data_IF_419104501998
#
_entry.id   IF_419104501998
#
_cell.length_a   1.000
_cell.length_b   1.000
_cell.length_c   1.000
_cell.angle_alpha   90.00
_cell.angle_beta   90.00
_cell.angle_gamma   90.00
#
_symmetry.space_group_name_H-M   'P 1'
#
loop_
_entity.id
_entity.type
_entity.pdbx_description
1 polymer ?
#
# COMPACT_ATOMS: atom_id res chain seq x y z
N UNK A 1 -10.54 -11.01 -4.52
CA UNK A 1 -9.61 -9.85 -4.27
C UNK A 1 -9.54 -9.68 -5.68
N UNK A 2 -8.81 -9.88 -6.93
CA UNK A 2 -8.44 -9.56 -8.30
C UNK A 2 -10.07 -9.09 -8.46
N UNK A 3 -10.79 -9.61 -9.13
CA UNK A 3 -12.44 -9.58 -9.47
C UNK A 3 -13.30 -8.22 -8.64
N UNK A 4 -12.84 -8.31 -7.39
CA UNK A 4 -13.32 -7.24 -6.62
C UNK A 4 -13.16 -5.65 -6.53
N UNK A 5 -11.42 -6.30 -6.86
CA UNK A 5 -10.88 -4.48 -6.67
C UNK A 5 -10.39 -4.00 -7.87
N UNK A 6 -10.44 -4.96 -8.90
CA UNK A 6 -10.20 -4.71 -10.17
C UNK A 6 -10.27 -4.89 -11.52
N UNK A 7 -11.46 -6.17 -11.32
CA UNK A 7 -12.28 -6.31 -12.17
C UNK A 7 -12.99 -4.98 -12.87
N UNK A 8 -14.00 -5.30 -14.12
CA UNK A 8 -14.77 -4.84 -14.79
C UNK A 8 -15.45 -3.36 -14.05
N UNK A 9 -16.21 -4.51 -12.81
CA UNK A 9 -16.98 -3.86 -11.80
C UNK A 9 -16.41 -3.82 -11.06
N UNK A 10 -15.21 -3.40 -10.72
CA UNK A 10 -14.24 -3.54 -9.11
C UNK A 10 -14.15 -2.56 -8.20
N UNK A 11 -13.94 -2.59 -7.54
CA UNK A 11 -14.18 -0.81 -6.62
C UNK A 11 -13.23 -0.04 -6.86
N UNK A 12 -12.18 -0.36 -7.39
CA UNK A 12 -11.32 0.71 -7.63
C UNK A 12 -11.93 1.63 -9.50
N UNK A 13 -12.69 0.42 -10.10
CA UNK A 13 -12.91 1.10 -11.37
C UNK A 13 -14.29 1.93 -11.50
N UNK A 14 -15.29 1.18 -10.80
CA UNK A 14 -16.79 1.72 -10.59
C UNK A 14 -16.98 3.00 -9.96
N UNK A 15 -15.44 4.06 -10.15
CA UNK A 15 -15.79 5.35 -10.10
C UNK A 15 -16.50 5.57 -8.99
N UNK A 16 -16.60 5.33 -7.58
CA UNK A 16 -16.83 6.16 -6.64
C UNK A 16 -15.20 6.33 -5.33
N UNK A 17 -14.33 5.14 -5.71
CA UNK A 17 -13.36 5.03 -5.37
C UNK A 17 -13.12 5.53 -3.55
N UNK A 18 -12.22 4.96 -2.85
CA UNK A 18 -11.94 4.85 -1.76
C UNK A 18 -12.48 6.25 -0.98
N UNK A 19 -12.25 7.33 -1.32
CA UNK A 19 -12.13 8.83 -0.98
C UNK A 19 -14.27 8.83 -0.57
N UNK A 20 -14.82 8.02 -0.33
CA UNK A 20 -16.32 7.82 -0.30
C UNK A 20 -16.47 7.42 1.18
N UNK A 21 -15.12 6.91 1.11
CA UNK A 21 -15.43 5.67 2.18
C UNK A 21 -14.42 5.63 3.60
N UNK A 22 -13.12 6.10 3.32
CA UNK A 22 -11.86 5.46 4.52
C UNK A 22 -10.68 7.43 4.34
N UNK A 23 -10.61 7.42 5.54
CA UNK A 23 -9.58 8.79 5.78
C UNK A 23 -8.70 7.74 5.98
N UNK A 24 -7.36 8.14 4.79
CA UNK A 24 -5.78 7.18 4.54
C UNK A 24 -4.73 8.25 5.84
N UNK A 25 -4.14 7.88 5.77
CA UNK A 25 -2.85 9.00 6.18
C UNK A 25 -3.16 10.06 5.43
N UNK A 26 -2.83 9.97 4.39
CA UNK A 26 -3.10 11.22 3.47
C UNK A 26 -3.99 11.91 3.59
N UNK A 27 -5.83 11.48 4.12
CA UNK A 27 -6.62 12.34 4.70
C UNK A 27 -6.38 13.32 6.15
N UNK A 28 -5.78 12.39 6.84
CA UNK A 28 -5.69 13.17 8.36
C UNK A 28 -5.43 13.85 8.58
N UNK A 29 -3.93 14.08 7.87
CA UNK A 29 -3.23 15.45 8.16
C UNK A 29 -2.26 15.39 6.51
N UNK A 30 -3.11 15.78 5.35
CA UNK A 30 -2.65 16.16 3.91
C UNK A 30 -1.36 16.80 4.10
N UNK A 31 -1.31 17.76 4.73
CA UNK A 31 0.24 18.85 4.37
C UNK A 31 1.10 18.30 5.20
N UNK A 32 0.86 18.07 6.65
CA UNK A 32 2.11 17.45 7.35
C UNK A 32 2.45 16.00 6.82
N UNK A 33 1.44 14.48 6.02
CA UNK A 33 2.20 13.63 5.56
C UNK A 33 2.92 14.12 4.27
N UNK A 34 2.42 15.03 3.24
CA UNK A 34 3.29 15.39 2.13
C UNK A 34 4.27 16.36 2.25
N UNK A 35 4.41 17.09 3.15
CA UNK A 35 5.97 17.69 4.00
C UNK A 35 6.80 16.99 4.27
N UNK A 36 6.23 15.64 4.77
CA UNK A 36 7.33 14.61 5.16
C UNK A 36 8.03 13.79 4.13
N UNK A 37 6.93 13.26 2.85
CA UNK A 37 7.68 12.66 2.23
C UNK A 37 8.57 14.07 1.07
N UNK A 38 8.11 15.03 0.63
CA UNK A 38 8.72 16.00 0.22
C UNK A 38 10.43 16.28 1.32
N UNK A 39 10.44 16.32 2.26
CA UNK A 39 11.82 15.97 3.30
C UNK A 39 12.31 14.67 2.60
N UNK A 40 11.88 14.01 2.71
CA UNK A 40 12.36 12.29 2.10
C UNK A 40 12.63 12.38 0.58
N UNK A 41 12.15 13.27 -0.47
CA UNK A 41 12.90 13.44 -1.66
C UNK A 41 13.58 13.94 -1.85
N UNK A 42 13.91 15.22 -0.93
CA UNK A 42 15.07 15.94 -0.83
C UNK A 42 16.28 15.48 -0.22
N UNK A 43 16.01 14.60 0.47
CA UNK A 43 17.10 13.89 1.69
C UNK A 43 17.80 13.08 -0.28
N UNK A 44 16.65 11.87 -0.79
CA UNK A 44 17.40 11.58 -2.20
C UNK A 44 17.42 12.36 -3.01
N UNK A 45 17.23 13.51 -3.60
CA UNK A 45 18.10 14.25 -4.50
C UNK A 45 19.60 14.70 -3.85
N UNK A 46 19.52 15.14 -2.55
CA UNK A 46 20.85 15.14 -2.26
C UNK A 46 22.07 14.39 -2.37
N UNK A 47 21.27 13.18 -1.81
CA UNK A 47 21.98 11.69 -2.18
C UNK A 47 22.98 11.66 -3.28
N UNK A 48 21.81 11.52 -4.47
CA UNK A 48 21.73 11.24 -5.72
C UNK A 48 22.42 12.40 -6.58
N UNK A 49 22.99 13.86 -5.97
CA UNK A 49 24.15 14.23 -6.43
C UNK A 49 23.78 15.45 -7.11
N UNK A 50 22.06 15.55 -6.94
CA UNK A 50 20.73 16.42 -7.82
C UNK A 50 20.83 16.17 -9.30
N UNK A 51 20.60 15.14 -9.50
CA UNK A 51 20.43 15.00 -10.61
C UNK A 51 19.83 15.85 -11.90
N UNK A 52 19.73 16.23 -13.39
CA UNK A 52 19.17 17.07 -13.74
C UNK A 52 17.82 16.65 -13.97
N UNK A 53 16.99 15.92 -13.59
CA UNK A 53 15.36 15.58 -13.54
C UNK A 53 15.63 14.64 -12.18
N UNK A 54 14.44 15.20 -11.69
CA UNK A 54 14.27 13.97 -9.99
C UNK A 54 12.79 13.72 -10.23
N UNK A 55 12.89 12.23 -10.70
CA UNK A 55 11.75 11.77 -10.30
C UNK A 55 10.95 11.32 -9.29
N UNK A 56 9.67 11.11 -8.92
CA UNK A 56 8.75 11.18 -8.18
C UNK A 56 7.49 10.44 -8.65
N UNK A 57 7.41 9.11 -7.79
CA UNK A 57 6.20 8.31 -8.44
C UNK A 57 5.36 7.76 -7.58
N UNK A 58 4.38 8.11 -7.42
CA UNK A 58 3.46 7.63 -6.59
C UNK A 58 2.26 6.52 -7.06
N UNK A 59 2.75 5.53 -6.00
CA UNK A 59 2.28 4.12 -6.88
C UNK A 59 0.61 3.66 -5.60
N UNK A 60 -0.55 2.97 -6.57
CA UNK A 60 -2.05 3.54 -6.19
C UNK A 60 -1.76 4.99 -5.42
N UNK A 61 -1.47 5.59 -6.43
CA UNK A 61 -1.89 7.32 -6.44
C UNK A 61 -3.92 7.76 -6.20
N UNK A 62 -4.53 6.90 -6.36
CA UNK A 62 -6.26 7.57 -5.59
C UNK A 62 -6.60 8.40 -6.37
N UNK A 63 -6.21 9.77 -6.28
CA UNK A 63 -7.04 10.79 -7.32
C UNK A 63 -5.50 12.15 -7.23
N UNK A 64 -4.08 11.06 -6.95
CA UNK A 64 -3.35 11.99 -7.30
C UNK A 64 -3.46 12.92 -6.17
N UNK A 65 -3.66 13.06 -4.86
CA UNK A 65 -3.74 13.49 -4.01
C UNK A 65 -2.18 14.05 -2.86
N UNK A 66 -1.80 12.85 -2.69
CA UNK A 66 0.42 12.87 -2.48
C UNK A 66 0.82 13.69 -3.17
N UNK A 67 0.61 13.25 -4.51
CA UNK A 67 1.44 13.58 -5.79
C UNK A 67 1.40 15.21 -6.12
N UNK A 68 -0.05 15.46 -6.21
CA UNK A 68 -0.26 17.21 -6.36
C UNK A 68 0.45 18.07 -5.23
N UNK A 69 0.19 17.25 -3.83
CA UNK A 69 0.88 18.22 -2.62
C UNK A 69 1.89 18.12 -2.36
N UNK A 70 3.01 17.13 -3.01
CA UNK A 70 4.34 16.95 -2.98
C UNK A 70 4.93 17.82 -4.25
N UNK A 71 4.17 18.35 -5.47
CA UNK A 71 4.42 19.07 -6.31
C UNK A 71 4.26 20.44 -6.05
N UNK A 72 2.88 20.96 -5.74
CA UNK A 72 2.74 22.24 -5.17
C UNK A 72 3.30 22.58 -4.09
N UNK A 73 4.42 21.79 -2.92
CA UNK A 73 5.19 22.19 -2.08
C UNK A 73 6.34 22.82 -2.81
N UNK A 74 6.95 22.10 -3.80
CA UNK A 74 7.94 22.28 -4.62
C UNK A 74 8.03 23.22 -5.76
N UNK A 75 6.85 23.80 -5.79
CA UNK A 75 6.61 24.61 -7.34
C UNK A 75 7.44 26.02 -6.47
N UNK A 76 8.18 26.53 -7.88
CA UNK A 76 8.65 27.36 -7.86
C UNK A 76 10.26 27.29 -7.00
N UNK A 77 10.72 26.22 -6.72
CA UNK A 77 12.04 26.12 -6.09
C UNK A 77 12.61 25.25 -7.28
N UNK A 78 14.32 25.16 -7.20
CA UNK A 78 15.19 24.89 -8.34
C UNK A 78 14.98 23.30 -7.92
N UNK A 79 14.40 22.65 -7.67
CA UNK A 79 14.27 20.81 -6.86
C UNK A 79 12.91 20.86 -8.18
N UNK A 80 11.69 21.68 -7.37
CA UNK A 80 10.75 21.75 -8.49
C UNK A 80 10.96 22.02 -10.14
N UNK A 81 11.81 23.02 -10.23
CA UNK A 81 12.30 22.89 -11.81
C UNK A 81 12.35 21.62 -12.25
N UNK A 82 13.10 20.47 -11.90
CA UNK A 82 13.36 19.42 -12.33
C UNK A 82 12.51 18.10 -11.77
N UNK A 83 11.32 18.48 -11.00
CA UNK A 83 10.58 17.45 -10.63
C UNK A 83 9.76 16.78 -12.31
N UNK A 84 10.15 16.21 -11.94
CA UNK A 84 9.28 14.67 -12.86
C UNK A 84 7.95 14.38 -11.87
N UNK A 85 6.76 14.21 -11.43
CA UNK A 85 5.99 13.61 -10.70
C UNK A 85 5.23 12.91 -11.43
N UNK A 86 4.82 11.88 -11.25
CA UNK A 86 4.07 10.37 -11.82
C UNK A 86 3.08 10.23 -10.53
N UNK A 87 1.41 10.06 -11.27
CA UNK A 87 0.19 8.96 -10.54
C UNK A 87 0.27 7.91 -11.04
N UNK A 88 0.52 6.58 -10.33
CA UNK A 88 -0.05 5.70 -11.38
C UNK A 88 -1.03 5.04 -9.96
N UNK A 89 -1.85 5.09 -11.36
CA UNK A 89 -3.20 4.91 -10.77
C UNK A 89 -4.36 4.02 -11.75
N UNK A 90 -4.83 3.08 -11.57
CA UNK A 90 -5.74 2.26 -12.63
C UNK A 90 -6.91 2.27 -12.85
N UNK A 91 -7.50 3.61 -11.92
CA UNK A 91 -8.78 3.99 -11.58
C UNK A 91 -8.95 5.49 -12.18
N UNK A 92 -10.26 6.26 -12.52
CA UNK A 92 -10.27 7.29 -13.02
C UNK A 92 -9.32 8.20 -13.01
N UNK A 93 -8.90 9.21 -14.24
CA UNK A 93 -7.76 9.87 -14.01
C UNK A 93 -8.05 10.85 -13.27
N UNK A 94 -7.58 11.61 -12.56
CA UNK A 94 -7.91 13.27 -11.98
C UNK A 94 -6.88 14.29 -12.65
N UNK A 95 -6.95 15.40 -12.93
CA UNK A 95 -6.36 16.57 -13.67
C UNK A 95 -5.59 17.22 -12.13
N UNK A 96 -4.27 16.93 -12.20
CA UNK A 96 -3.51 17.47 -10.92
C UNK A 96 -2.37 18.24 -11.70
N UNK A 97 -2.07 19.13 -12.09
CA UNK A 97 -1.77 20.28 -12.03
C UNK A 97 -0.14 19.67 -11.50
N UNK A 98 0.81 19.73 -12.93
CA UNK A 98 2.22 19.58 -12.63
C UNK A 98 2.79 17.67 -12.28
N UNK A 99 1.41 17.09 -12.45
CA UNK A 99 1.74 15.70 -12.30
C UNK A 99 1.16 14.74 -13.58
N UNK A 100 2.00 13.90 -13.92
CA UNK A 100 1.46 13.06 -14.86
C UNK A 100 1.01 11.70 -14.92
N UNK A 101 -0.07 11.39 -15.38
CA UNK A 101 -1.05 10.23 -14.47
C UNK A 101 -1.12 8.97 -15.76
N UNK A 102 -0.53 8.11 -15.01
CA UNK A 102 -0.12 6.36 -15.89
C UNK A 102 -1.52 5.48 -15.14
N UNK A 103 -1.93 5.00 -16.10
CA UNK A 103 -2.41 3.46 -15.17
C UNK A 103 -1.14 2.22 -15.18
N UNK A 104 0.03 2.25 -15.55
CA UNK A 104 1.05 1.53 -15.31
C UNK A 104 2.56 2.14 -14.67
N UNK A 105 3.13 1.45 -13.99
CA UNK A 105 4.49 1.57 -13.31
C UNK A 105 4.93 2.41 -15.11
N UNK A 106 5.91 2.87 -14.51
CA UNK A 106 7.10 3.52 -15.58
C UNK A 106 7.89 2.64 -15.64
N UNK A 107 8.98 2.26 -17.60
CA UNK A 107 9.91 1.31 -17.08
C UNK A 107 10.98 1.16 -16.14
N UNK A 108 10.88 -0.04 -16.16
CA UNK A 108 12.47 -0.50 -15.44
C UNK A 108 13.77 0.17 -15.47
N UNK A 109 13.95 0.67 -14.47
CA UNK A 109 15.55 1.57 -14.36
C UNK A 109 14.98 2.52 -15.19
N UNK A 110 13.70 3.23 -14.86
CA UNK A 110 13.60 4.56 -15.94
C UNK A 110 13.80 5.68 -14.94
N UNK A 111 13.35 5.63 -13.81
CA UNK A 111 13.38 6.66 -12.54
C UNK A 111 14.58 6.69 -12.13
N UNK A 112 15.65 8.02 -11.50
CA UNK A 112 16.47 8.46 -10.75
C UNK A 112 15.54 9.29 -9.65
N UNK A 113 15.34 8.92 -8.62
CA UNK A 113 14.32 9.76 -7.17
C UNK A 113 13.58 8.57 -6.79
N UNK A 114 12.44 9.15 -6.42
CA UNK A 114 11.39 8.60 -5.61
C UNK A 114 10.46 7.26 -5.37
N UNK A 115 9.86 6.15 -5.43
CA UNK A 115 9.16 5.62 -5.64
C UNK A 115 8.21 5.46 -4.24
N UNK A 116 7.07 5.84 -4.14
CA UNK A 116 6.39 5.93 -2.85
C UNK A 116 4.77 5.12 -3.32
N UNK A 117 5.06 4.27 -2.25
CA UNK A 117 3.55 3.13 -2.44
C UNK A 117 3.00 3.47 -0.86
N UNK A 118 2.03 4.13 -0.73
CA UNK A 118 1.18 4.39 0.32
C UNK A 118 -0.22 3.50 0.37
N UNK A 119 -0.82 2.49 1.62
CA UNK A 119 -1.59 1.90 1.58
C UNK A 119 -2.09 1.53 0.13
N UNK A 120 -1.07 0.66 -0.53
CA UNK A 120 -1.36 0.03 -2.09
C UNK A 120 -1.11 -1.41 -1.71
N UNK A 121 -0.12 -1.90 -0.84
CA UNK A 121 0.13 -3.42 -1.00
C UNK A 121 -1.02 -4.24 -0.12
N UNK A 122 -1.52 -3.63 0.45
CA UNK A 122 -2.80 -3.96 1.52
C UNK A 122 -4.31 -4.71 0.52
N UNK A 123 -3.90 -3.95 -0.85
CA UNK A 123 -4.48 -3.88 -1.55
C UNK A 123 -4.57 -4.55 -2.76
N UNK A 124 -3.20 -5.15 -2.85
CA UNK A 124 -2.65 -6.27 -4.17
C UNK A 124 -3.33 -7.46 -3.61
N UNK A 125 -3.78 -8.15 -4.65
CA UNK A 125 -4.92 -9.37 -4.78
C UNK A 125 -3.73 -10.33 -3.80
N UNK A 126 -4.00 -11.01 -3.21
CA UNK A 126 -4.07 -12.41 -2.52
C UNK A 126 -4.32 -13.67 -2.84
N UNK A 127 -3.97 -14.73 -2.56
CA UNK A 127 -4.97 -16.23 -2.30
C UNK A 127 -4.37 -16.87 -0.93
N UNK A 128 -5.75 -16.85 0.17
CA UNK A 128 -5.81 -17.76 1.18
C UNK A 128 -5.81 -18.74 0.89
N UNK A 129 -4.69 -19.86 2.02
CA UNK A 129 -5.13 -20.72 2.34
C UNK A 129 -5.56 -21.32 3.62
N UNK A 130 -5.58 -22.99 3.63
CA UNK A 130 -6.05 -22.93 5.25
C UNK A 130 -4.95 -24.96 4.96
N UNK A 131 -4.04 -24.93 6.44
CA UNK A 131 -3.36 -26.16 6.20
C UNK A 131 -4.67 -26.48 6.92
N UNK A 132 -4.61 -28.17 6.27
CA UNK A 132 -5.72 -29.54 6.89
C UNK A 132 -5.00 -29.85 8.19
N UNK A 133 -5.61 -29.97 8.87
CA UNK A 133 -5.44 -30.09 10.29
C UNK A 133 -5.16 -31.78 10.29
N UNK A 134 -5.22 -32.92 9.42
CA UNK A 134 -4.62 -33.90 9.58
C UNK A 134 -2.97 -34.06 9.48
N UNK A 135 -2.63 -34.86 10.39
CA UNK A 135 -1.37 -35.40 10.22
C UNK A 135 -0.74 -35.71 8.66
N UNK A 136 0.02 -35.20 7.95
CA UNK A 136 0.54 -35.38 6.22
C UNK A 136 0.89 -37.00 6.86
N UNK A 137 0.30 -38.35 6.16
CA UNK A 137 0.88 -39.18 5.75
C UNK A 137 1.97 -39.10 4.59
N UNK A 138 3.21 -38.79 4.94
CA UNK A 138 4.49 -38.91 3.84
C UNK A 138 4.94 -37.47 3.99
N UNK A 139 5.23 -36.65 4.89
CA UNK A 139 6.43 -36.20 4.87
C UNK A 139 6.87 -34.89 3.75
N UNK A 140 5.77 -34.46 3.01
CA UNK A 140 6.09 -33.16 1.94
C UNK A 140 5.34 -32.17 3.06
N UNK A 141 5.40 -31.03 2.78
CA UNK A 141 4.63 -29.70 2.64
C UNK A 141 3.22 -30.13 2.41
N UNK A 142 2.79 -31.04 2.36
CA UNK A 142 1.17 -31.34 1.87
C UNK A 142 0.06 -31.40 2.74
N UNK A 143 -0.57 -29.70 2.90
CA UNK A 143 -1.73 -29.95 3.67
C UNK A 143 -2.32 -28.32 3.39
N UNK A 144 -1.55 -27.62 2.56
CA UNK A 144 -2.33 -26.14 2.24
C UNK A 144 -3.42 -26.61 1.43
N UNK A 145 -4.33 -26.31 1.20
CA UNK A 145 -5.67 -25.81 0.29
C UNK A 145 -5.89 -24.51 0.21
N UNK A 146 -6.46 -24.00 -1.13
CA UNK A 146 -6.82 -22.64 -1.21
C UNK A 146 -8.49 -22.35 -0.37
N UNK A 147 -8.84 -21.31 -0.31
CA UNK A 147 -9.80 -21.15 -0.09
C UNK A 147 -10.36 -20.41 -0.94
N UNK A 148 -12.08 -21.44 -1.12
CA UNK A 148 -12.70 -20.72 -2.46
C UNK A 148 -13.87 -19.99 -1.99
N UNK A 149 -14.57 -18.92 -2.77
CA UNK A 149 -15.24 -18.28 -2.23
C UNK A 149 -16.49 -18.30 -3.39
N UNK A 150 -17.43 -18.04 -2.78
CA UNK A 150 -18.82 -18.52 -3.65
C UNK A 150 -19.27 -16.72 -3.88
N UNK A 151 -19.27 -16.29 -4.99
CA UNK A 151 -19.27 -15.54 -6.18
C UNK A 151 -20.55 -14.69 -5.73
N UNK A 152 -21.62 -15.37 -4.91
CA UNK A 152 -23.34 -14.60 -5.13
C UNK A 152 -23.58 -14.58 -3.61
N UNK A 153 -22.54 -15.14 -2.49
CA UNK A 153 -22.82 -15.51 -1.40
C UNK A 153 -21.60 -15.05 -0.48
N UNK A 154 -20.47 -14.81 -0.98
CA UNK A 154 -18.99 -14.87 -0.03
C UNK A 154 -18.55 -16.09 0.85
N UNK A 155 -19.48 -17.15 0.76
CA UNK A 155 -19.27 -18.45 1.61
C UNK A 155 -18.06 -18.97 1.23
N UNK A 156 -17.05 -19.54 2.27
CA UNK A 156 -15.91 -20.15 1.91
C UNK A 156 -16.17 -21.67 1.83
N UNK A 157 -15.43 -22.19 1.17
CA UNK A 157 -15.12 -24.01 0.75
C UNK A 157 -13.85 -23.79 0.68
N UNK A 158 -13.14 -25.03 0.84
CA UNK A 158 -11.89 -25.57 0.70
C UNK A 158 -11.35 -25.86 -1.06
N UNK A 159 -10.67 -25.63 -1.37
CA UNK A 159 -9.94 -25.69 -2.73
C UNK A 159 -9.54 -26.86 -2.89
N UNK A 160 -8.78 -26.55 -4.07
CA UNK A 160 -7.11 -27.22 -4.62
C UNK A 160 -6.37 -27.10 -3.32
N UNK A 161 -5.45 -27.90 -3.94
CA UNK A 161 -4.11 -28.00 -3.28
C UNK A 161 -3.40 -26.89 -3.97
N UNK A 162 -2.92 -26.40 -2.87
CA UNK A 162 -1.59 -24.90 -2.92
C UNK A 162 -0.88 -24.89 -4.12
N UNK A 163 -0.74 -24.05 -4.71
CA UNK A 163 0.64 -24.47 -5.63
C UNK A 163 1.96 -24.66 -5.72
N UNK A 164 2.81 -24.93 -5.60
CA UNK A 164 4.40 -25.63 -5.37
C UNK A 164 5.19 -23.99 -4.66
N UNK A 165 4.88 -23.16 -5.54
CA UNK A 165 5.40 -21.44 -5.35
C UNK A 165 4.56 -20.89 -4.15
N UNK A 166 3.36 -21.07 -4.07
CA UNK A 166 2.35 -20.62 -2.78
C UNK A 166 3.14 -21.54 -1.71
N UNK A 167 2.91 -22.64 -1.73
CA UNK A 167 3.48 -23.85 -0.75
C UNK A 167 4.72 -22.90 -0.13
N UNK A 168 5.89 -22.96 -0.99
CA UNK A 168 7.05 -22.45 -0.93
C UNK A 168 7.28 -21.16 0.14
N UNK A 169 6.16 -20.20 -0.54
CA UNK A 169 6.05 -19.17 0.08
C UNK A 169 5.79 -19.19 1.63
N UNK A 170 4.39 -20.05 1.65
CA UNK A 170 4.38 -19.95 2.98
C UNK A 170 5.06 -21.14 3.84
N UNK A 171 5.95 -21.98 3.52
CA UNK A 171 6.75 -22.65 4.29
C UNK A 171 7.90 -21.88 4.85
N UNK A 172 8.00 -20.53 4.21
CA UNK A 172 9.11 -19.97 4.33
C UNK A 172 9.04 -18.64 5.40
N UNK A 173 7.80 -17.79 4.80
CA UNK A 173 7.11 -16.80 5.42
C UNK A 173 6.04 -17.05 6.44
N UNK A 174 5.61 -17.56 6.40
CA UNK A 174 4.25 -17.91 7.26
C UNK A 174 4.33 -19.31 8.20
N UNK A 175 5.35 -20.07 8.25
CA UNK A 175 4.91 -21.38 8.36
C UNK A 175 4.27 -22.34 9.49
N UNK A 176 3.61 -20.98 10.53
CA UNK A 176 2.41 -21.65 11.12
C UNK A 176 0.96 -20.79 11.15
N UNK A 177 0.26 -21.89 12.07
CA UNK A 177 -1.08 -21.47 11.78
C UNK A 177 -2.16 -21.82 11.05
N UNK A 178 -3.75 -22.18 11.12
CA UNK A 178 -3.84 -22.97 10.41
C UNK A 178 -4.82 -22.12 8.91
N UNK A 179 -5.17 -20.40 9.17
CA UNK A 179 -5.22 -19.75 7.81
C UNK A 179 -3.92 -19.06 7.27
N UNK A 180 -3.53 -18.75 6.13
CA UNK A 180 -2.50 -18.50 6.04
C UNK A 180 -2.56 -17.49 4.53
N UNK A 181 -2.14 -16.13 4.56
CA UNK A 181 -3.10 -15.10 3.47
C UNK A 181 -1.04 -15.42 2.57
N UNK A 182 -1.09 -15.61 1.52
CA UNK A 182 0.18 -15.88 0.58
C UNK A 182 0.30 -14.39 -0.01
N UNK A 183 1.15 -13.91 0.49
CA UNK A 183 1.73 -12.56 -0.20
C UNK A 183 2.50 -12.78 -1.03
N UNK A 184 2.90 -13.76 -1.69
CA UNK A 184 3.87 -13.62 -3.27
C UNK A 184 2.91 -12.83 -4.23
N UNK A 185 2.15 -12.49 -4.45
CA UNK A 185 1.93 -12.01 -5.27
C UNK A 185 1.98 -10.24 -5.16
N UNK A 186 2.09 -9.86 -3.69
CA UNK A 186 2.53 -8.72 -3.18
C UNK A 186 4.00 -8.51 -3.57
N UNK A 187 4.38 -9.47 -2.92
CA UNK A 187 6.18 -9.81 -3.28
C UNK A 187 6.65 -9.38 -4.88
N UNK A 188 5.82 -9.69 -5.68
CA UNK A 188 5.78 -9.56 -7.16
C UNK A 188 5.70 -8.24 -7.61
N UNK A 189 4.64 -7.79 -7.09
CA UNK A 189 4.44 -6.76 -7.29
C UNK A 189 5.26 -5.30 -6.85
N UNK A 190 5.51 -5.61 -5.41
CA UNK A 190 6.71 -4.61 -4.99
C UNK A 190 7.91 -4.57 -5.60
N UNK A 191 8.48 -5.73 -5.97
CA UNK A 191 9.59 -5.57 -6.48
C UNK A 191 9.43 -4.87 -7.95
N UNK A 192 8.37 -5.23 -8.66
CA UNK A 192 8.13 -4.56 -9.64
C UNK A 192 8.36 -3.00 -9.57
N UNK A 193 7.60 -2.52 -8.47
CA UNK A 193 7.78 -0.96 -8.19
C UNK A 193 9.20 -0.91 -8.13
N UNK A 194 10.13 -1.26 -6.53
CA UNK A 194 11.24 -1.16 -6.99
C UNK A 194 12.22 -1.14 -8.47
N UNK A 195 11.87 -2.32 -9.03
CA UNK A 195 12.71 -2.50 -10.59
C UNK A 195 12.58 -0.89 -10.90
N UNK A 196 11.51 0.00 -11.32
CA UNK A 196 11.36 1.25 -11.70
C UNK A 196 12.64 2.12 -11.48
N UNK A 197 13.23 1.92 -10.39
CA UNK A 197 14.34 2.50 -9.81
C UNK A 197 15.59 2.44 -10.49
N UNK A 198 16.18 3.61 -11.42
CA UNK A 198 17.49 3.29 -11.76
C UNK A 198 18.44 3.38 -10.81
N UNK A 199 18.24 4.53 -10.24
CA UNK A 199 18.40 4.77 -8.83
C UNK A 199 17.76 6.02 -8.24
N UNK A 200 17.89 5.28 -6.65
CA UNK A 200 16.94 6.49 -5.84
C UNK A 200 16.94 5.20 -4.51
N UNK A 201 15.68 5.86 -4.18
CA UNK A 201 14.92 5.11 -2.90
C UNK A 201 13.44 4.49 -3.62
N UNK A 202 13.06 3.46 -2.68
CA UNK A 202 11.74 3.09 -2.76
C UNK A 202 11.30 2.34 -1.72
N UNK A 203 9.71 2.98 -1.09
CA UNK A 203 9.36 3.32 -0.20
C UNK A 203 8.07 2.80 -0.05
N UNK A 204 7.33 1.79 0.55
CA UNK A 204 6.15 0.85 0.99
C UNK A 204 5.47 1.64 2.55
N UNK A 205 4.23 1.87 2.52
CA UNK A 205 3.20 2.18 3.82
C UNK A 205 2.44 1.51 3.95
N UNK A 206 2.17 0.23 4.87
CA UNK A 206 1.75 -0.17 4.96
C UNK A 206 1.15 -0.93 6.12
N UNK A 207 -0.21 -1.15 6.70
CA UNK A 207 -0.80 -1.89 7.79
C UNK A 207 -0.29 -3.37 7.57
N UNK A 208 0.71 -4.22 8.55
CA UNK A 208 1.20 -5.32 8.23
C UNK A 208 1.80 -5.74 9.42
N UNK A 209 2.18 -6.92 9.48
CA UNK A 209 2.84 -7.23 10.71
C UNK A 209 3.98 -8.32 10.62
N UNK A 210 4.73 -8.77 11.50
CA UNK A 210 6.49 -9.51 12.08
C UNK A 210 6.14 -10.68 11.87
N UNK A 211 6.63 -11.93 11.62
CA UNK A 211 6.53 -13.22 11.31
C UNK A 211 5.61 -13.78 12.81
N UNK A 212 6.42 -13.52 14.17
CA UNK A 212 5.62 -13.36 15.36
C UNK A 212 4.43 -12.89 15.77
N UNK A 213 4.04 -12.11 14.71
CA UNK A 213 2.86 -11.11 14.68
C UNK A 213 1.49 -11.62 14.19
N UNK A 214 1.47 -12.23 13.66
CA UNK A 214 0.43 -12.96 12.22
C UNK A 214 -0.76 -12.96 13.45
N UNK A 215 -1.51 -12.66 12.80
CA UNK A 215 -3.12 -13.43 13.41
C UNK A 215 -3.33 -14.59 12.92
N UNK A 216 -4.08 -15.26 14.17
CA UNK A 216 -4.13 -16.77 14.00
C UNK A 216 -5.10 -16.98 12.78
N UNK A 217 -5.85 -16.17 12.61
CA UNK A 217 -7.24 -16.03 11.55
C UNK A 217 -7.11 -15.11 10.80
N UNK A 218 -6.14 -14.92 9.82
CA UNK A 218 -5.56 -14.02 9.43
C UNK A 218 -6.42 -12.60 9.37
N UNK A 219 -5.74 -11.61 8.54
CA UNK A 219 -6.23 -10.66 8.07
C UNK A 219 -7.40 -9.98 7.52
N UNK A 220 -7.59 -10.51 6.52
CA UNK A 220 -8.73 -10.53 5.30
C UNK A 220 -10.13 -9.93 6.12
N UNK A 221 -9.94 -8.76 5.53
CA UNK A 221 -11.51 -8.07 6.02
C UNK A 221 -12.16 -7.16 4.76
N UNK A 222 -13.33 -6.92 4.77
CA UNK A 222 -13.91 -5.62 3.49
C UNK A 222 -14.19 -4.74 4.37
N UNK A 223 -14.43 -3.49 3.59
CA UNK A 223 -14.76 -2.51 3.78
C UNK A 223 -16.09 -1.55 3.10
N UNK A 224 -17.63 -1.67 3.78
CA UNK A 224 -18.23 -0.73 2.93
C UNK A 224 -18.85 0.45 3.81
N UNK A 225 -18.71 1.72 2.87
CA UNK A 225 -19.46 2.91 3.31
C UNK A 225 -18.30 3.31 4.39
N UNK A 226 -17.41 3.07 4.06
CA UNK A 226 -16.30 3.34 5.35
C UNK A 226 -16.28 2.55 6.97
N UNK A 227 -17.09 1.47 7.08
CA UNK A 227 -17.24 0.51 7.96
C UNK A 227 -16.85 -1.26 7.62
N UNK A 228 -16.33 -1.26 8.65
CA UNK A 228 -15.83 -2.69 8.43
C UNK A 228 -17.13 -3.69 8.17
N UNK A 229 -17.22 -4.74 7.39
CA UNK A 229 -18.05 -5.38 6.74
C UNK A 229 -18.18 -6.72 8.47
N UNK A 230 -19.47 -7.13 8.38
CA UNK A 230 -19.78 -7.61 9.51
C UNK A 230 -19.72 -9.24 9.04
N UNK A 231 -20.05 -9.04 7.29
CA UNK A 231 -20.51 -10.14 6.94
C UNK A 231 -19.24 -10.75 6.38
N UNK A 232 -19.52 -11.73 5.43
CA UNK A 232 -18.33 -12.33 4.21
C UNK A 232 -18.27 -11.06 3.25
N UNK A 233 -17.17 -10.90 2.25
CA UNK A 233 -17.31 -10.06 1.26
C UNK A 233 -17.82 -11.11 0.24
N UNK A 234 -18.56 -10.07 -0.66
CA UNK A 234 -18.97 -10.83 -2.13
C UNK A 234 -18.36 -10.14 -3.05
N UNK A 235 -17.29 -10.66 -3.77
CA UNK A 235 -16.59 -10.23 -4.95
C UNK A 235 -17.55 -9.28 -6.29
N UNK A 236 -18.10 -8.74 -5.48
CA UNK A 236 -19.32 -8.16 -7.00
C UNK A 236 -18.91 -6.50 -6.85
N UNK A 237 -17.84 -5.84 -6.40
CA UNK A 237 -17.22 -4.59 -6.60
C UNK A 237 -18.15 -3.53 -5.24
N UNK A 238 -18.95 -3.83 -4.41
CA UNK A 238 -19.50 -3.55 -3.47
C UNK A 238 -18.80 -3.07 -2.21
N UNK A 239 -17.92 -3.14 -1.92
CA UNK A 239 -16.52 -3.40 -1.04
C UNK A 239 -15.37 -3.38 -1.36
N UNK A 240 -14.36 -2.90 -0.30
CA UNK A 240 -13.18 -2.66 -0.05
C UNK A 240 -12.50 -3.48 0.40
N UNK A 241 -11.43 -4.36 -0.41
CA UNK A 241 -11.23 -6.32 0.13
C UNK A 241 -9.83 -5.81 0.30
N UNK A 242 -9.17 -5.96 1.65
CA UNK A 242 -7.86 -5.23 2.10
C UNK A 242 -7.32 -6.62 3.20
N UNK A 243 -6.08 -6.90 3.24
CA UNK A 243 -5.68 -7.80 4.06
C UNK A 243 -4.10 -6.75 4.18
N UNK A 244 -3.71 -7.12 5.54
CA UNK A 244 -2.36 -7.06 6.33
C UNK A 244 -1.36 -7.26 5.55
N UNK A 245 -0.08 -6.50 5.18
CA UNK A 245 1.29 -7.09 4.73
C UNK A 245 2.02 -8.30 5.60
N UNK A 246 2.57 -8.93 4.96
CA UNK A 246 3.36 -9.34 5.61
C UNK A 246 5.20 -8.61 5.46
N UNK A 247 5.10 -8.08 6.21
CA UNK A 247 6.03 -6.67 6.24
C UNK A 247 7.58 -7.51 6.12
N UNK A 248 7.67 -8.80 6.40
CA UNK A 248 9.27 -9.30 6.79
C UNK A 248 9.50 -9.89 5.30
N UNK A 249 8.55 -10.43 4.26
CA UNK A 249 8.54 -11.05 2.94
C UNK A 249 9.27 -9.93 2.43
N UNK A 250 9.07 -9.21 1.86
CA UNK A 250 9.09 -7.73 1.36
C UNK A 250 10.63 -7.31 0.96
N UNK A 251 11.56 -7.64 2.42
CA UNK A 251 12.67 -7.36 2.11
C UNK A 251 13.23 -5.84 2.91
N UNK A 252 14.32 -5.41 2.91
CA UNK A 252 14.60 -3.84 3.00
C UNK A 252 14.78 -3.45 4.14
N UNK A 253 14.63 -2.46 4.57
CA UNK A 253 14.79 -2.09 6.34
C UNK A 253 13.67 -1.55 6.87
N UNK A 254 12.89 -1.86 8.10
CA UNK A 254 12.08 -1.59 8.33
C UNK A 254 11.64 -0.53 9.28
N UNK A 255 11.00 0.03 9.44
CA UNK A 255 11.02 1.26 10.70
C UNK A 255 9.17 1.60 10.62
N UNK A 256 9.01 1.64 12.24
CA UNK A 256 7.63 1.89 12.69
C UNK A 256 7.39 3.64 11.68
N UNK A 257 5.99 3.57 11.37
CA UNK A 257 5.85 4.80 10.12
C UNK A 257 5.47 5.95 11.18
N UNK A 258 5.44 6.22 12.53
CA UNK A 258 5.62 6.98 13.45
C UNK A 258 6.58 7.84 14.02
N UNK A 259 8.36 6.37 13.86
CA UNK A 259 9.24 6.81 14.04
C UNK A 259 9.90 7.58 12.68
N UNK A 260 9.54 7.04 11.51
CA UNK A 260 9.88 7.18 10.64
C UNK A 260 9.87 9.16 10.02
N UNK A 261 7.94 9.04 10.65
CA UNK A 261 7.45 10.89 10.37
C UNK A 261 8.09 11.74 11.59
N UNK A 262 8.25 11.10 12.62
CA UNK A 262 9.41 11.81 13.25
C UNK A 262 10.81 12.16 13.25
N UNK A 263 11.55 11.36 12.16
CA UNK A 263 13.09 11.99 11.58
C UNK A 263 12.94 12.60 10.59
N UNK A 264 11.63 12.34 10.14
CA UNK A 264 11.14 13.01 8.96
C UNK A 264 10.62 14.76 9.43
N UNK A 265 10.40 14.79 11.17
CA UNK A 265 10.22 16.27 11.41
C UNK A 265 8.36 16.25 12.07
N UNK A 266 7.69 15.26 11.43
CA UNK A 266 6.18 15.31 12.13
C UNK A 266 6.15 15.31 12.88
N UNK A 267 5.73 16.10 14.22
CA UNK A 267 5.42 15.46 15.24
C UNK A 267 4.10 15.69 15.88
N UNK A 268 3.90 14.16 16.48
CA UNK A 268 2.10 14.80 17.32
C UNK A 268 2.21 15.27 18.69
N UNK A 269 3.49 16.05 19.06
CA UNK A 269 3.01 16.94 20.07
C UNK A 269 2.26 18.00 20.08
N UNK A 270 1.11 17.68 20.86
CA UNK A 270 0.11 19.17 20.78
C UNK A 270 0.84 20.49 21.16
N UNK A 271 0.39 21.74 20.25
CA UNK A 271 1.12 23.09 20.50
C UNK A 271 1.23 23.45 21.98
N UNK A 272 1.87 24.57 22.22
CA UNK A 272 2.06 25.14 23.86
C UNK A 272 0.58 25.67 23.88
N UNK A 273 -0.22 25.25 25.26
CA UNK A 273 -1.31 25.93 25.58
C UNK A 273 -1.55 27.47 24.84
N UNK A 274 -0.22 27.89 25.23
CA UNK A 274 0.12 29.63 24.83
C UNK A 274 -0.32 30.17 23.30
N UNK A 275 -0.04 29.05 22.49
CA UNK A 275 -0.83 28.82 21.12
C UNK A 275 -1.68 28.97 21.10
N UNK A 276 -2.62 28.20 21.93
CA UNK A 276 -4.20 28.36 21.47
C UNK A 276 -4.65 30.13 21.96
N UNK A 277 -3.92 30.63 22.69
CA UNK A 277 -4.31 32.10 22.92
C UNK A 277 -3.49 32.96 21.76
N UNK A 278 -2.49 32.72 21.20
CA UNK A 278 -1.82 33.95 20.30
C UNK A 278 -2.30 33.59 18.73
N UNK A 279 -2.69 31.96 18.65
CA UNK A 279 -2.84 31.79 17.44
C UNK A 279 -3.38 30.56 17.50
N UNK A 280 -5.25 30.59 17.40
CA UNK A 280 -5.99 29.71 17.89
C UNK A 280 -6.52 28.59 16.52
N UNK A 281 -5.79 29.43 15.20
CA UNK A 281 -6.27 28.23 14.20
C UNK A 281 -4.81 27.23 14.03
N UNK A 282 -3.48 27.65 14.42
CA UNK A 282 -2.31 27.18 14.57
C UNK A 282 -2.38 26.13 15.36
N UNK A 283 -3.10 26.05 16.58
CA UNK A 283 -3.06 25.27 17.67
C UNK A 283 -4.01 23.88 17.31
N UNK A 284 -4.99 24.14 16.25
CA UNK A 284 -5.39 22.97 15.72
C UNK A 284 -5.49 22.84 14.53
N UNK A 285 -4.29 23.00 14.12
CA UNK A 285 -3.88 22.76 12.50
C UNK A 285 -2.91 21.38 13.37
#
# INVERSE_FOLDING_TARGET
MADALYGPGGFYRAGAGPSGHFRTSVHAAPELFAGAVARLLAEVDERLGRPAELGFVDVGAGRGELAGAVAALLAGTERGARLRAVAVEVGPAADVPGVEWRTELPAPGSVTGLVFANEWLDNVPLEVCERDGGAAEGGAAGGLRYVEVDPETGEESPGGPASARDAAWAARWWPSGRRVEIGRTRDEAWARAVAVLERGTAVAVDYGHLAEERPPRGTLTAFRDGRELTGRPVPDGSCDVTAHVAVDALGGSRVRQREALRELGVSGARPPLGTATRDPRGYVA
#
